data_IF_893325502415
#
_entry.id   IF_893325502415
#
_cell.length_a   1.000
_cell.length_b   1.000
_cell.length_c   1.000
_cell.angle_alpha   90.00
_cell.angle_beta   90.00
_cell.angle_gamma   90.00
#
_symmetry.space_group_name_H-M   'P 1'
#
loop_
_entity.id
_entity.type
_entity.pdbx_description
1 polymer ?
#
# COMPACT_ATOMS: atom_id res chain seq x y z
N UNK A 1 5.30 4.10 -1.10
CA UNK A 1 5.05 2.41 -2.10
C UNK A 1 5.61 2.96 -3.33
N UNK A 2 5.47 1.41 -4.21
CA UNK A 2 5.60 1.20 -5.62
C UNK A 2 4.35 1.30 -6.19
N UNK A 3 4.61 2.03 -7.62
CA UNK A 3 3.30 1.91 -8.67
C UNK A 3 2.39 0.40 -8.78
N UNK A 4 3.32 -0.84 -8.75
CA UNK A 4 3.07 -1.87 -9.24
C UNK A 4 2.30 -2.43 -7.71
N UNK A 5 2.84 -2.18 -6.73
CA UNK A 5 1.81 -2.62 -5.45
C UNK A 5 0.62 -1.75 -5.08
N UNK A 6 0.66 -0.59 -5.64
CA UNK A 6 -0.18 0.49 -5.29
C UNK A 6 -1.59 0.12 -6.02
N UNK A 7 -1.02 -0.73 -7.35
CA UNK A 7 -2.05 -0.63 -8.60
C UNK A 7 -2.78 -1.97 -8.11
N UNK A 8 -2.09 -3.16 -7.72
CA UNK A 8 -2.70 -4.54 -6.60
C UNK A 8 -3.59 -4.56 -5.74
N UNK A 9 -3.51 -3.16 -4.63
CA UNK A 9 -4.00 -2.45 -3.80
C UNK A 9 -5.75 -2.14 -4.27
N UNK A 10 -5.49 -1.56 -5.23
CA UNK A 10 -6.70 -0.87 -5.75
C UNK A 10 -7.62 -1.30 -6.49
N UNK A 11 -6.96 -2.74 -6.69
CA UNK A 11 -7.81 -3.72 -8.00
C UNK A 11 -8.15 -4.60 -6.85
N UNK A 12 -7.29 -5.04 -5.66
CA UNK A 12 -7.72 -6.19 -4.79
C UNK A 12 -9.07 -5.62 -4.04
N UNK A 13 -9.86 -6.75 -3.58
CA UNK A 13 -11.29 -7.00 -3.05
C UNK A 13 -11.14 -6.95 -1.61
N UNK A 14 -9.62 -6.73 -1.00
CA UNK A 14 -9.43 -7.05 0.66
C UNK A 14 -8.59 -5.46 0.71
N UNK A 15 -9.29 -4.92 1.78
CA UNK A 15 -9.09 -3.36 1.87
C UNK A 15 -7.53 -4.14 2.62
N UNK A 16 -6.51 -2.90 2.23
CA UNK A 16 -5.38 -2.91 2.36
C UNK A 16 -4.59 -1.60 3.30
N UNK A 17 -4.36 -1.84 4.81
CA UNK A 17 -4.09 -0.80 5.52
C UNK A 17 -2.73 0.24 4.48
N UNK A 18 -3.68 1.04 4.12
CA UNK A 18 -2.55 1.91 3.46
C UNK A 18 -2.58 3.40 4.46
N UNK A 19 -1.37 3.78 4.51
CA UNK A 19 -1.59 5.39 5.51
C UNK A 19 -0.64 6.64 4.50
N UNK A 20 -1.68 7.74 4.61
CA UNK A 20 -0.37 8.71 4.37
C UNK A 20 -0.42 9.99 5.55
N UNK A 21 0.48 10.57 5.62
CA UNK A 21 0.91 11.54 7.04
C UNK A 21 0.05 10.59 8.52
N UNK A 22 0.62 9.34 8.43
CA UNK A 22 0.16 8.84 9.69
C UNK A 22 -1.68 8.52 9.76
N UNK A 23 -2.38 8.97 8.94
CA UNK A 23 -4.27 8.85 8.69
C UNK A 23 -3.95 7.54 7.49
N UNK A 24 -5.48 6.99 7.99
CA UNK A 24 -5.77 5.77 7.12
C UNK A 24 -6.42 6.70 6.33
N UNK A 25 -6.44 5.56 4.40
CA UNK A 25 -6.79 5.94 3.29
C UNK A 25 -7.25 4.92 2.40
N UNK A 26 -7.69 5.45 1.58
CA UNK A 26 -8.55 4.35 0.30
C UNK A 26 -7.67 4.88 -0.61
N UNK A 27 -7.33 3.76 -1.42
CA UNK A 27 -6.78 3.74 -2.91
C UNK A 27 -7.85 3.74 -3.70
N UNK A 28 -8.23 4.95 -4.46
CA UNK A 28 -8.78 4.78 -5.25
C UNK A 28 -8.88 4.36 -6.91
N UNK A 29 -7.92 5.48 -7.47
CA UNK A 29 -6.95 4.82 -8.74
C UNK A 29 -5.50 5.29 -8.53
N UNK A 30 -4.90 4.17 -9.38
CA UNK A 30 -3.33 4.68 -9.50
C UNK A 30 -3.29 4.88 -11.12
N UNK A 31 -2.10 6.29 -10.96
CA UNK A 31 -1.33 6.15 -12.16
C UNK A 31 -0.29 6.42 -12.33
N UNK A 32 0.27 4.91 -13.13
CA UNK A 32 1.38 4.39 -13.03
C UNK A 32 2.66 5.23 -13.94
N UNK A 33 1.44 5.83 -14.83
CA UNK A 33 2.85 7.28 -15.46
C UNK A 33 3.43 8.36 -14.92
N UNK A 34 2.68 8.43 -14.36
CA UNK A 34 2.84 9.69 -13.13
C UNK A 34 3.52 9.74 -12.15
N UNK A 35 3.48 8.56 -11.51
CA UNK A 35 3.97 8.00 -10.23
C UNK A 35 3.52 8.68 -9.11
N UNK A 36 1.66 8.46 -9.28
CA UNK A 36 0.35 9.51 -8.44
C UNK A 36 -0.86 8.27 -8.40
N UNK A 37 -1.38 8.61 -7.05
CA UNK A 37 -2.93 7.67 -6.45
C UNK A 37 -3.53 8.71 -6.11
N UNK A 38 -4.43 8.82 -6.56
CA UNK A 38 -5.85 9.25 -5.85
C UNK A 38 -6.53 8.76 -5.05
N UNK A 39 -6.61 9.16 -4.09
CA UNK A 39 -6.99 8.39 -2.54
C UNK A 39 -7.93 9.65 -1.74
N UNK A 40 -8.62 8.72 -0.90
CA UNK A 40 -9.86 9.38 0.04
C UNK A 40 -9.25 9.00 1.12
N UNK A 41 -8.83 10.45 2.54
CA UNK A 41 -8.95 9.83 3.52
C UNK A 41 -10.28 9.21 4.08
N UNK A 42 -9.83 8.28 5.15
CA UNK A 42 -11.38 7.52 5.92
C UNK A 42 -11.72 8.45 6.73
N UNK A 43 -11.38 9.65 7.26
CA UNK A 43 -12.31 11.02 8.04
C UNK A 43 -12.44 11.19 7.27
N UNK A 44 -12.28 11.73 5.89
CA UNK A 44 -12.82 12.71 5.15
C UNK A 44 -13.71 12.21 3.50
N UNK A 45 -14.40 10.72 3.21
CA UNK A 45 -14.46 10.14 2.06
C UNK A 45 -14.82 10.89 1.15
N UNK A 46 -15.03 12.33 0.86
CA UNK A 46 -15.90 13.38 -0.13
C UNK A 46 -14.43 14.22 -0.88
N UNK A 47 -13.10 14.18 -0.22
CA UNK A 47 -12.25 14.49 -0.20
C UNK A 47 -11.42 13.86 -0.80
N UNK A 48 -11.45 13.75 -2.53
CA UNK A 48 -10.03 13.54 -3.61
C UNK A 48 -8.79 14.20 -3.00
N UNK A 49 -8.05 13.90 -3.34
CA UNK A 49 -6.25 13.76 -3.05
C UNK A 49 -5.68 13.15 -4.06
N UNK A 50 -4.69 13.49 -4.69
CA UNK A 50 -3.83 13.54 -5.91
C UNK A 50 -2.58 13.21 -5.15
N UNK A 51 -1.65 11.97 -4.67
CA UNK A 51 -0.60 12.57 -3.97
C UNK A 51 0.58 11.35 -4.88
N UNK A 52 1.88 11.56 -4.63
CA UNK A 52 2.78 10.52 -5.20
C UNK A 52 2.84 9.21 -4.43
N UNK A 53 2.90 8.61 -4.93
CA UNK A 53 2.80 6.52 -4.44
C UNK A 53 4.19 6.37 -3.41
N UNK A 54 5.18 7.49 -3.56
CA UNK A 54 6.33 7.32 -2.68
C UNK A 54 5.85 8.04 -1.13
N UNK A 55 4.93 8.92 -1.11
CA UNK A 55 4.16 9.22 0.58
C UNK A 55 3.58 7.94 1.03
N UNK A 56 3.01 7.16 0.38
CA UNK A 56 2.18 6.23 0.92
C UNK A 56 2.86 5.07 1.27
N UNK A 57 2.15 5.04 2.44
CA UNK A 57 2.72 3.97 3.23
C UNK A 57 2.10 2.49 3.35
N UNK A 58 2.31 1.64 3.19
CA UNK A 58 1.00 0.29 3.79
C UNK A 58 1.73 0.00 4.70
N UNK A 59 0.93 -0.46 6.00
CA UNK A 59 0.82 -0.89 7.29
C UNK A 59 0.79 -2.49 7.02
N UNK A 60 1.90 -3.31 6.63
CA UNK A 60 2.01 -4.61 6.27
C UNK A 60 2.39 -5.30 7.71
N UNK A 61 1.50 -5.70 8.39
CA UNK A 61 1.73 -6.66 10.15
C UNK A 61 3.26 -7.41 10.03
N UNK A 62 2.60 -8.46 8.50
CA UNK A 62 4.29 -9.09 8.37
C UNK A 62 5.30 -8.41 7.15
N UNK A 63 6.23 -7.77 7.52
CA UNK A 63 7.53 -8.01 6.70
C UNK A 63 7.96 -8.99 7.29
N UNK A 64 7.77 -9.76 6.60
CA UNK A 64 8.60 -11.11 6.94
C UNK A 64 9.94 -11.41 6.37
N UNK A 65 10.85 -10.53 6.92
CA UNK A 65 12.18 -10.10 6.55
C UNK A 65 12.69 -11.29 7.36
N UNK A 66 12.55 -12.60 6.50
CA UNK A 66 13.54 -13.88 6.04
C UNK A 66 12.98 -14.85 7.29
N UNK A 67 12.64 -15.47 6.71
CA UNK A 67 12.30 -16.94 6.90
C UNK A 67 13.16 -17.54 5.36
N UNK A 68 14.16 -17.37 5.86
CA UNK A 68 15.36 -18.11 5.20
C UNK A 68 14.81 -19.73 5.60
N UNK A 69 14.20 -20.44 5.70
CA UNK A 69 14.19 -21.71 5.89
C UNK A 69 15.28 -22.60 5.34
N UNK A 70 16.44 -22.51 6.51
CA UNK A 70 17.45 -23.58 6.77
C UNK A 70 16.68 -24.37 7.02
N UNK A 71 16.57 -25.39 5.70
CA UNK A 71 16.28 -26.96 6.25
C UNK A 71 17.75 -27.15 6.58
N UNK A 72 18.30 -27.30 8.06
CA UNK A 72 19.76 -27.37 8.08
C UNK A 72 19.28 -28.86 8.70
N UNK A 73 18.67 -30.07 8.30
CA UNK A 73 18.67 -31.55 8.43
C UNK A 73 20.15 -32.16 8.99
N UNK A 74 20.67 -31.54 9.62
CA UNK A 74 21.61 -32.70 10.19
C UNK A 74 21.14 -34.39 10.21
N UNK A 75 21.75 -34.78 10.06
CA UNK A 75 22.26 -36.04 9.68
C UNK A 75 20.97 -37.44 9.15
#
# INVERSE_FOLDING_TARGET
MNAQRAQEIAESATMVDVTYDGKPIYIQHVDAENETARIYPLDQPNQEITISLNSLTEASPFQSDGIHMVCDRRD
#
